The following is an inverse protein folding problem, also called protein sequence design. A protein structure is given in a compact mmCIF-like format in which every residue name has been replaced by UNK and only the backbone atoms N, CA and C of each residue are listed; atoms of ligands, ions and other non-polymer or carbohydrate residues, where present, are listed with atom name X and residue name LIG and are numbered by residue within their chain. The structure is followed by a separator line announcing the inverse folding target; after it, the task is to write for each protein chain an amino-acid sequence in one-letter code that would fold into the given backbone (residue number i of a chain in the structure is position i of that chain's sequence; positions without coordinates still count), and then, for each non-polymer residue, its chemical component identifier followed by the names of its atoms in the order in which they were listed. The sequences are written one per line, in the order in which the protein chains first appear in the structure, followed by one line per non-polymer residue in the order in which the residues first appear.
data_IF_055129523427
#
_entry.id   IF_055129523427
#
_cell.length_a   1.000
_cell.length_b   1.000
_cell.length_c   1.000
_cell.angle_alpha   90.00
_cell.angle_beta   90.00
_cell.angle_gamma   90.00
#
_symmetry.space_group_name_H-M   'P 1'
#
loop_
_entity.id
_entity.type
_entity.pdbx_description
1 polymer ?
#
# COMPACT_ATOMS: atom_id res chain seq x y z
N UNK A 1 3.54 -78.23 24.92
CA UNK A 1 2.82 -77.11 24.70
C UNK A 1 3.25 -75.60 24.18
N UNK A 2 2.62 -75.59 23.26
CA UNK A 2 3.10 -74.10 22.04
C UNK A 2 3.38 -73.24 23.09
N UNK A 3 4.49 -72.71 22.73
CA UNK A 3 5.09 -71.28 23.17
C UNK A 3 4.45 -70.65 22.52
N UNK A 4 3.73 -69.83 22.97
CA UNK A 4 2.88 -68.52 22.33
C UNK A 4 3.87 -67.83 21.63
N UNK A 5 4.13 -67.25 20.23
CA UNK A 5 5.13 -66.39 19.48
C UNK A 5 4.65 -64.96 19.65
N UNK A 6 5.42 -64.32 20.53
CA UNK A 6 4.79 -62.74 21.06
C UNK A 6 5.75 -62.16 20.16
N UNK A 7 4.77 -61.84 19.08
CA UNK A 7 5.24 -61.16 17.47
C UNK A 7 5.48 -59.92 17.92
N UNK A 8 4.55 -59.10 18.96
CA UNK A 8 5.26 -57.69 19.42
C UNK A 8 6.67 -57.48 19.60
N UNK A 9 7.56 -58.45 20.27
CA UNK A 9 8.95 -59.01 20.23
C UNK A 9 9.51 -58.74 18.83
N UNK A 10 9.12 -58.81 18.16
CA UNK A 10 10.44 -59.04 16.86
C UNK A 10 10.59 -57.98 15.88
N UNK A 11 9.32 -56.73 16.64
CA UNK A 11 8.76 -55.92 15.43
C UNK A 11 9.50 -54.65 15.91
N UNK A 12 10.24 -54.04 15.53
CA UNK A 12 11.30 -52.98 15.76
C UNK A 12 10.68 -51.89 15.59
N UNK A 13 9.71 -50.74 16.61
CA UNK A 13 9.07 -49.34 16.74
C UNK A 13 9.80 -48.14 16.54
N UNK A 14 11.25 -48.64 16.47
CA UNK A 14 12.20 -47.22 16.95
C UNK A 14 12.24 -46.25 15.76
N UNK A 15 12.18 -46.85 14.16
CA UNK A 15 11.84 -45.58 13.27
C UNK A 15 10.50 -45.04 13.47
N UNK A 16 9.43 -45.98 13.77
CA UNK A 16 8.04 -45.08 13.53
C UNK A 16 7.92 -43.99 14.76
N UNK A 17 8.86 -44.31 16.08
CA UNK A 17 8.78 -43.40 17.44
C UNK A 17 9.86 -42.15 17.06
N UNK A 18 10.72 -42.36 16.62
CA UNK A 18 11.74 -40.95 15.75
C UNK A 18 10.58 -40.43 14.62
N UNK A 19 9.54 -41.06 13.90
CA UNK A 19 8.80 -39.91 13.04
C UNK A 19 7.89 -39.49 14.28
N UNK A 20 7.31 -39.91 14.93
CA UNK A 20 6.08 -39.15 15.56
C UNK A 20 7.08 -38.23 16.35
N UNK A 21 8.30 -38.20 17.33
CA UNK A 21 9.13 -37.19 18.01
C UNK A 21 9.54 -36.06 16.98
N UNK A 22 10.06 -36.22 15.61
CA UNK A 22 10.00 -35.63 14.45
C UNK A 22 8.80 -34.52 14.43
N UNK A 23 8.09 -34.96 14.52
CA UNK A 23 6.25 -34.44 13.96
C UNK A 23 5.94 -33.88 15.20
N UNK A 24 6.22 -34.45 16.52
CA UNK A 24 5.57 -33.33 17.69
C UNK A 24 6.08 -32.60 17.99
N UNK A 25 8.21 -32.24 17.55
CA UNK A 25 8.93 -31.02 17.86
C UNK A 25 8.36 -30.35 16.79
N UNK A 26 8.10 -30.20 15.42
CA UNK A 26 7.49 -30.11 14.62
C UNK A 26 6.78 -29.27 14.32
N UNK A 27 5.71 -29.57 15.32
CA UNK A 27 4.12 -29.30 15.79
C UNK A 27 3.87 -27.80 15.35
N UNK A 28 4.72 -26.99 16.68
CA UNK A 28 4.95 -26.08 17.30
C UNK A 28 5.08 -24.94 16.23
N UNK A 29 6.20 -25.31 15.86
CA UNK A 29 6.59 -24.03 14.93
C UNK A 29 5.62 -24.07 13.19
N UNK A 30 5.37 -25.36 13.07
CA UNK A 30 3.70 -24.87 11.86
C UNK A 30 2.44 -23.76 12.54
N UNK A 31 1.99 -24.39 13.88
CA UNK A 31 1.55 -23.83 14.32
C UNK A 31 1.86 -22.28 14.15
N UNK A 32 2.93 -21.82 14.82
CA UNK A 32 3.37 -20.60 14.84
C UNK A 32 3.26 -19.60 13.49
N UNK A 33 4.04 -20.28 12.28
CA UNK A 33 4.12 -20.28 11.11
C UNK A 33 2.53 -19.99 10.46
N UNK A 34 1.40 -20.72 10.83
CA UNK A 34 -0.24 -20.77 10.30
C UNK A 34 -0.79 -19.28 11.16
N UNK A 35 -0.43 -19.47 12.65
CA UNK A 35 -1.29 -18.21 12.92
C UNK A 35 -0.44 -16.92 12.28
N UNK A 36 1.15 -16.41 12.23
CA UNK A 36 0.97 -15.36 11.18
C UNK A 36 0.82 -15.46 9.90
N UNK A 37 0.37 -16.57 9.71
CA UNK A 37 -0.66 -16.35 8.09
C UNK A 37 -1.73 -15.78 7.87
N UNK A 38 -2.75 -16.18 9.13
CA UNK A 38 -3.53 -15.91 9.53
C UNK A 38 -3.74 -14.63 10.14
N UNK A 39 -3.11 -13.73 10.68
CA UNK A 39 -2.83 -12.25 11.38
C UNK A 39 -2.60 -11.75 9.93
N UNK A 40 -1.67 -11.81 9.28
CA UNK A 40 -1.23 -11.28 8.02
C UNK A 40 -2.53 -11.29 6.53
N UNK A 41 -3.61 -11.95 6.90
CA UNK A 41 -4.79 -12.36 6.14
C UNK A 41 -5.68 -11.58 6.19
N UNK A 42 -6.19 -11.68 7.92
CA UNK A 42 -6.78 -10.65 8.24
C UNK A 42 -6.59 -9.12 8.48
N UNK A 43 -5.49 -8.85 8.39
CA UNK A 43 -5.33 -7.56 7.87
C UNK A 43 -5.29 -7.05 6.55
N UNK A 44 -4.86 -7.84 5.43
CA UNK A 44 -5.48 -7.95 4.58
C UNK A 44 -6.75 -8.19 3.98
N UNK A 45 -7.58 -8.52 4.35
CA UNK A 45 -8.96 -8.55 4.60
C UNK A 45 -9.74 -7.14 5.06
N UNK A 46 -9.21 -6.68 6.24
CA UNK A 46 -9.72 -5.94 6.88
C UNK A 46 -8.65 -3.99 5.80
N UNK A 47 -7.86 -4.24 5.08
CA UNK A 47 -7.59 -3.57 4.32
C UNK A 47 -8.22 -2.92 2.91
N UNK A 48 -8.37 -4.38 2.66
CA UNK A 48 -9.61 -4.48 1.47
C UNK A 48 -11.30 -3.91 2.01
N UNK A 49 -11.65 -4.63 2.54
CA UNK A 49 -12.52 -4.07 3.05
C UNK A 49 -12.72 -2.49 3.33
N UNK A 50 -11.95 -1.88 3.81
CA UNK A 50 -11.57 -0.44 3.92
C UNK A 50 -11.92 -0.09 2.44
N UNK A 51 -10.85 -0.37 1.43
CA UNK A 51 -11.01 -0.16 0.44
C UNK A 51 -12.20 -0.36 -0.44
N UNK A 52 -13.29 -1.34 -0.43
CA UNK A 52 -14.07 -1.62 -0.76
C UNK A 52 -15.43 -0.65 -0.18
N UNK A 53 -15.13 -0.34 0.97
CA UNK A 53 -15.97 0.86 1.39
C UNK A 53 -16.00 2.37 1.49
N UNK A 54 -14.50 2.41 1.07
CA UNK A 54 -14.27 3.81 0.30
C UNK A 54 -15.04 4.39 -1.26
N UNK A 55 -14.99 2.74 -1.84
CA UNK A 55 -15.47 2.92 -3.29
C UNK A 55 -16.79 2.81 -2.99
N UNK A 56 -17.79 4.23 -3.29
CA UNK A 56 -18.67 3.95 -3.50
C UNK A 56 -19.57 2.88 -4.52
N UNK A 57 -20.13 2.26 -4.77
CA UNK A 57 -20.89 1.37 -5.33
C UNK A 57 -20.92 1.86 -6.94
N UNK A 58 -20.18 1.09 -7.63
CA UNK A 58 -20.05 1.83 -8.67
C UNK A 58 -21.12 2.47 -9.88
N UNK A 59 -21.56 3.49 -9.83
CA UNK A 59 -22.73 4.16 -10.52
C UNK A 59 -22.94 3.32 -11.79
N UNK A 60 -22.00 3.30 -12.48
CA UNK A 60 -21.54 3.05 -13.75
C UNK A 60 -22.43 1.65 -13.88
N UNK A 61 -21.94 0.39 -13.10
CA UNK A 61 -22.82 -0.82 -13.24
C UNK A 61 -24.23 -0.99 -13.06
N UNK A 62 -24.97 0.08 -12.18
CA UNK A 62 -26.36 0.03 -11.99
C UNK A 62 -26.99 0.72 -13.46
N UNK A 63 -26.24 1.25 -14.42
CA UNK A 63 -26.50 2.28 -15.42
C UNK A 63 -26.17 1.30 -17.17
N UNK A 64 -25.11 0.17 -16.68
CA UNK A 64 -25.30 -1.02 -17.74
C UNK A 64 -26.06 -2.01 -17.24
N UNK A 65 -26.67 -2.11 -16.39
CA UNK A 65 -27.35 -2.90 -16.13
C UNK A 65 -28.88 -2.59 -16.98
N UNK A 66 -29.24 -1.51 -16.29
CA UNK A 66 -30.29 -0.81 -16.72
C UNK A 66 -30.63 -0.63 -18.07
N UNK A 67 -29.23 -0.35 -19.30
CA UNK A 67 -28.87 -0.07 -20.89
C UNK A 67 -29.58 -1.40 -21.04
N UNK A 68 -28.88 -2.81 -20.21
CA UNK A 68 -29.20 -4.17 -20.37
C UNK A 68 -30.72 -4.58 -20.63
N UNK A 69 -31.46 -4.15 -19.76
CA UNK A 69 -32.40 -3.96 -18.99
C UNK A 69 -33.08 -3.34 -20.70
N UNK A 70 -33.16 -2.09 -20.66
CA UNK A 70 -33.76 -1.46 -21.54
C UNK A 70 -33.29 -2.08 -23.34
N UNK A 71 -32.48 -2.05 -23.63
CA UNK A 71 -31.92 -3.35 -25.24
C UNK A 71 -33.38 -4.44 -25.14
N UNK A 72 -32.92 -4.88 -24.23
CA UNK A 72 -34.19 -6.36 -23.97
C UNK A 72 -35.04 -6.07 -24.39
N UNK A 73 -35.94 -5.16 -23.75
CA UNK A 73 -37.38 -4.19 -24.03
C UNK A 73 -37.82 -4.23 -25.00
N UNK A 74 -36.70 -3.34 -25.76
CA UNK A 74 -36.91 -3.01 -27.45
C UNK A 74 -36.78 -4.03 -28.12
N UNK A 75 -35.85 -5.36 -28.28
CA UNK A 75 -36.18 -6.39 -28.68
C UNK A 75 -37.32 -7.13 -28.72
N UNK A 76 -37.61 -7.43 -27.12
CA UNK A 76 -38.79 -7.77 -27.30
C UNK A 76 -40.13 -7.07 -27.81
N UNK A 77 -40.56 -5.32 -27.67
CA UNK A 77 -41.47 -4.68 -28.35
C UNK A 77 -41.70 -4.92 -30.09
N UNK A 78 -39.96 -4.65 -30.20
CA UNK A 78 -39.80 -5.02 -31.70
C UNK A 78 -40.56 -6.36 -32.33
N UNK A 79 -40.16 -7.40 -31.90
CA UNK A 79 -40.59 -8.37 -32.18
C UNK A 79 -42.03 -8.67 -31.64
N UNK A 80 -42.80 -7.63 -31.14
CA UNK A 80 -44.18 -7.76 -30.62
C UNK A 80 -44.75 -7.09 -32.14
N UNK A 81 -44.37 -5.53 -33.00
CA UNK A 81 -44.22 -4.67 -33.60
C UNK A 81 -44.42 -5.85 -34.83
N UNK A 82 -43.28 -6.78 -34.86
CA UNK A 82 -43.78 -6.86 -35.89
C UNK A 82 -44.45 -8.43 -35.80
N UNK A 83 -45.19 -8.92 -35.20
CA UNK A 83 -46.13 -9.64 -35.08
C UNK A 83 -47.76 -8.78 -35.45
N UNK A 84 -47.66 -8.11 -34.71
CA UNK A 84 -49.02 -7.30 -34.37
C UNK A 84 -48.63 -5.97 -34.95
N UNK A 85 -49.18 -5.36 -36.16
CA UNK A 85 -49.04 -4.29 -36.97
C UNK A 85 -49.77 -3.19 -36.22
N UNK A 86 -50.57 -3.70 -34.90
CA UNK A 86 -51.31 -2.76 -34.18
C UNK A 86 -50.80 -2.49 -33.40
N UNK A 87 -49.63 -3.32 -32.82
CA UNK A 87 -49.17 -3.16 -31.51
C UNK A 87 -48.25 -1.97 -31.27
N UNK A 88 -48.84 -1.10 -30.01
CA UNK A 88 -47.56 0.36 -29.77
C UNK A 88 -46.74 -0.23 -28.70
N UNK A 89 -45.71 -0.22 -28.65
CA UNK A 89 -44.35 0.10 -27.73
C UNK A 89 -44.69 0.73 -26.91
N UNK A 90 -44.77 0.12 -25.67
CA UNK A 90 -44.81 1.03 -23.80
C UNK A 90 -42.91 0.87 -23.23
N UNK A 91 -42.33 1.37 -24.31
CA UNK A 91 -41.02 1.26 -23.71
C UNK A 91 -40.60 2.32 -22.85
N UNK A 92 -40.26 2.43 -21.51
CA UNK A 92 -39.49 3.41 -20.53
C UNK A 92 -38.04 3.41 -20.60
N UNK A 93 -37.60 4.11 -20.86
CA UNK A 93 -35.85 3.11 -20.52
C UNK A 93 -35.84 3.95 -19.12
N UNK A 94 -35.20 2.59 -18.41
CA UNK A 94 -34.80 2.95 -16.90
C UNK A 94 -33.35 3.30 -16.88
N UNK A 95 -32.61 2.89 -17.64
CA UNK A 95 -31.35 3.86 -17.73
C UNK A 95 -31.19 5.04 -18.11
N UNK A 96 -32.56 6.05 -18.38
CA UNK A 96 -32.11 7.69 -18.16
C UNK A 96 -32.77 7.92 -17.19
N UNK A 97 -33.37 7.12 -15.68
CA UNK A 97 -33.22 7.79 -14.29
C UNK A 97 -32.08 7.39 -13.66
N UNK A 98 -31.70 6.04 -14.30
CA UNK A 98 -30.44 6.27 -13.26
C UNK A 98 -29.27 6.80 -13.68
N UNK A 99 -29.30 7.57 -15.01
CA UNK A 99 -27.83 8.16 -15.18
C UNK A 99 -28.24 9.36 -15.08
N UNK A 100 -29.58 10.06 -14.73
CA UNK A 100 -30.02 11.23 -14.29
C UNK A 100 -29.22 11.67 -12.36
N UNK A 101 -29.21 10.90 -11.99
CA UNK A 101 -28.85 10.22 -10.40
C UNK A 101 -27.52 10.45 -10.30
N UNK A 102 -26.46 9.27 -11.58
CA UNK A 102 -25.65 9.38 -11.14
C UNK A 102 -24.55 10.88 -11.56
N UNK A 103 -25.41 11.45 -12.85
CA UNK A 103 -24.94 13.00 -12.99
C UNK A 103 -25.30 13.96 -12.21
N UNK A 104 -26.50 13.84 -10.94
CA UNK A 104 -26.70 14.76 -9.55
C UNK A 104 -25.54 14.45 -9.08
N UNK A 105 -25.57 13.19 -8.54
CA UNK A 105 -24.53 12.74 -7.54
C UNK A 105 -22.66 12.96 -8.35
N UNK A 106 -22.44 12.80 -9.17
CA UNK A 106 -21.65 13.45 -9.56
C UNK A 106 -21.27 15.09 -9.33
N UNK A 107 -22.21 16.15 -9.75
CA UNK A 107 -22.44 17.36 -9.35
C UNK A 107 -21.93 17.67 -7.67
N UNK A 108 -22.85 17.23 -6.91
CA UNK A 108 -23.11 16.90 -5.64
C UNK A 108 -21.46 16.54 -4.73
N UNK A 109 -20.60 15.49 -5.32
CA UNK A 109 -19.55 14.97 -4.91
C UNK A 109 -18.82 16.73 -5.65
N UNK A 110 -18.46 16.62 -6.64
CA UNK A 110 -17.37 18.20 -7.34
C UNK A 110 -17.98 19.14 -6.14
N UNK A 111 -18.61 20.14 -5.93
CA UNK A 111 -19.40 20.65 -4.94
C UNK A 111 -18.78 20.62 -4.06
N UNK A 112 -18.94 18.93 -3.19
CA UNK A 112 -18.63 18.99 -1.52
C UNK A 112 -16.70 18.93 -1.62
N UNK A 113 -16.23 18.48 -2.75
CA UNK A 113 -14.60 18.47 -2.56
C UNK A 113 -14.24 20.28 -3.14
N UNK A 114 -15.35 20.79 -3.83
CA UNK A 114 -14.58 22.65 -3.72
C UNK A 114 -14.62 22.74 -2.38
N UNK A 115 -15.65 22.63 -2.16
CA UNK A 115 -16.04 22.88 -0.07
C UNK A 115 -14.84 22.65 1.06
N UNK A 116 -14.67 21.61 0.54
CA UNK A 116 -13.15 21.04 1.46
C UNK A 116 -11.81 21.45 1.19
N UNK A 117 -12.01 21.74 0.46
CA UNK A 117 -10.43 22.57 -0.74
C UNK A 117 -11.14 24.03 -0.17
N UNK A 118 -11.69 24.56 0.08
CA UNK A 118 -11.76 26.33 0.80
C UNK A 118 -11.72 26.22 1.97
N UNK A 119 -12.12 24.96 2.38
CA UNK A 119 -12.10 24.69 4.45
C UNK A 119 -10.55 24.99 4.64
N UNK A 120 -9.63 24.25 4.03
CA UNK A 120 -8.64 23.79 4.45
C UNK A 120 -7.05 25.30 3.59
N UNK A 121 -8.29 25.42 2.60
CA UNK A 121 -7.32 26.69 2.47
C UNK A 121 -7.51 27.92 3.28
N UNK A 122 -8.53 27.90 4.21
CA UNK A 122 -9.05 29.19 5.41
C UNK A 122 -8.18 28.88 6.40
N UNK A 123 -8.39 27.53 6.52
CA UNK A 123 -7.62 26.85 8.08
C UNK A 123 -6.15 27.29 7.70
N UNK A 124 -5.26 26.84 6.58
CA UNK A 124 -3.52 27.01 6.61
C UNK A 124 -3.45 28.45 6.74
N UNK A 125 -4.21 29.06 6.13
CA UNK A 125 -4.31 30.82 6.17
C UNK A 125 -4.30 31.66 7.54
N UNK A 126 -5.59 30.69 8.34
CA UNK A 126 -5.37 31.31 10.18
C UNK A 126 -3.86 30.80 10.67
N UNK A 127 -3.63 29.42 10.46
CA UNK A 127 -2.27 28.97 10.89
C UNK A 127 -0.89 29.86 10.28
N UNK A 128 -0.73 30.14 9.59
CA UNK A 128 0.07 31.23 9.21
C UNK A 128 0.20 32.62 9.51
N UNK A 129 -1.15 33.09 10.09
CA UNK A 129 -0.87 34.72 11.01
C UNK A 129 -0.98 34.26 12.42
N UNK A 130 -0.59 32.98 13.02
CA UNK A 130 -0.49 33.44 14.57
C UNK A 130 1.41 31.81 14.75
N UNK A 131 2.05 32.52 13.71
CA UNK A 131 3.70 31.84 13.97
C UNK A 131 4.01 33.32 14.26
N UNK A 132 4.75 33.88 15.21
CA UNK A 132 5.26 34.46 16.17
C UNK A 132 6.64 34.50 14.78
N UNK A 133 7.15 34.93 14.06
CA UNK A 133 8.28 34.96 13.52
C UNK A 133 9.40 35.20 14.00
N UNK A 134 10.08 34.71 14.79
CA UNK A 134 11.20 34.82 14.74
C UNK A 134 12.39 35.12 13.50
N UNK A 135 13.06 36.41 13.87
CA UNK A 135 13.80 36.69 12.13
C UNK A 135 14.57 36.08 12.06
N UNK A 136 14.66 35.96 10.58
CA UNK A 136 15.83 34.60 10.19
C UNK A 136 17.37 35.35 11.04
N UNK A 137 17.42 36.49 11.13
CA UNK A 137 18.66 36.98 12.15
C UNK A 137 18.82 36.14 13.47
N UNK A 138 18.01 36.27 14.14
CA UNK A 138 17.75 34.94 15.24
C UNK A 138 18.00 33.30 15.30
N UNK A 139 17.58 32.74 14.33
CA UNK A 139 17.67 31.69 13.55
C UNK A 139 19.47 31.18 12.95
N UNK A 140 19.80 31.94 12.37
CA UNK A 140 21.13 32.11 11.78
C UNK A 140 22.25 32.36 13.50
N UNK A 141 21.63 32.99 14.40
CA UNK A 141 22.57 33.25 15.84
C UNK A 141 22.96 32.00 16.45
N UNK A 142 21.87 31.60 16.60
CA UNK A 142 21.86 30.11 17.02
C UNK A 142 22.16 29.21 16.65
N UNK A 143 21.88 28.76 14.90
CA UNK A 143 23.22 27.65 14.56
C UNK A 143 24.73 28.19 14.67
N UNK A 144 24.77 29.27 14.44
CA UNK A 144 26.39 29.85 14.70
C UNK A 144 27.09 29.44 15.94
N UNK A 145 26.42 29.93 17.24
CA UNK A 145 26.71 29.67 18.21
C UNK A 145 26.55 27.63 18.83
N UNK A 146 25.89 27.25 17.69
CA UNK A 146 26.16 25.48 17.62
C UNK A 146 27.32 25.08 17.17
N UNK A 147 27.54 25.72 16.27
CA UNK A 147 28.70 25.22 15.24
C UNK A 147 29.82 25.48 16.06
N UNK A 148 30.43 26.48 16.38
CA UNK A 148 31.50 27.28 17.61
C UNK A 148 31.60 26.14 18.53
N UNK A 149 30.05 25.77 19.07
CA UNK A 149 30.38 25.34 20.95
C UNK A 149 31.00 23.05 20.34
N UNK A 150 30.55 22.94 18.59
CA UNK A 150 30.57 21.54 18.05
C UNK A 150 32.60 21.58 17.63
N UNK A 151 33.14 22.56 17.06
CA UNK A 151 34.20 22.76 17.03
C UNK A 151 35.20 22.82 17.97
N UNK A 152 34.78 23.58 18.97
CA UNK A 152 35.59 23.19 20.31
C UNK A 152 35.60 21.92 20.94
N UNK A 153 34.61 21.21 20.88
CA UNK A 153 34.58 19.86 21.29
C UNK A 153 35.17 19.03 20.63
N UNK A 154 35.33 19.12 19.24
CA UNK A 154 36.02 18.37 18.40
C UNK A 154 37.53 18.88 18.35
N UNK A 155 37.77 19.97 18.89
CA UNK A 155 39.05 20.14 19.05
C UNK A 155 39.99 19.43 19.96
N UNK A 156 39.04 19.99 21.39
CA UNK A 156 39.73 19.33 22.32
C UNK A 156 40.03 17.47 22.30
N UNK A 157 38.78 16.62 21.56
CA UNK A 157 39.06 15.40 21.34
C UNK A 157 40.61 14.81 20.33
N UNK A 158 40.88 15.45 19.20
CA UNK A 158 41.74 15.67 18.31
C UNK A 158 43.29 15.59 19.08
N UNK A 159 43.13 16.33 20.40
CA UNK A 159 44.85 17.40 20.91
C UNK A 159 45.00 15.65 21.72
N UNK A 160 43.95 14.98 22.26
CA UNK A 160 44.04 13.82 23.05
C UNK A 160 44.29 12.67 22.30
N UNK A 161 44.86 12.63 20.78
CA UNK A 161 44.78 11.39 20.08
C UNK A 161 46.21 11.25 18.98
N UNK A 162 46.84 12.36 18.96
CA UNK A 162 48.22 12.67 18.39
C UNK A 162 49.73 12.27 18.56
N UNK A 163 49.20 11.01 19.89
CA UNK A 163 50.52 10.73 20.60
C UNK A 163 50.87 8.99 20.04
N UNK A 164 50.27 8.16 19.25
CA UNK A 164 50.05 7.25 18.98
C UNK A 164 50.11 6.82 17.44
N UNK A 165 51.39 6.25 16.35
CA UNK A 165 50.92 5.62 15.36
C UNK A 165 51.75 6.70 14.11
N UNK A 166 53.28 6.81 13.74
CA UNK A 166 54.16 6.39 13.19
C UNK A 166 54.42 5.37 12.46
N UNK A 167 54.45 5.30 11.28
CA UNK A 167 55.19 4.39 10.39
C UNK A 167 53.60 3.45 9.05
N UNK A 168 53.45 3.75 8.02
CA UNK A 168 54.34 3.78 6.75
C UNK A 168 53.56 3.70 5.79
N UNK A 169 54.59 4.19 4.76
CA UNK A 169 54.32 4.93 3.67
C UNK A 169 54.50 3.87 2.65
N UNK A 170 53.42 4.07 1.65
CA UNK A 170 53.88 3.56 0.43
C UNK A 170 53.25 4.20 -1.10
N UNK A 171 53.47 5.51 -1.66
CA UNK A 171 53.35 6.44 -2.86
C UNK A 171 53.52 5.08 -4.11
N UNK A 172 52.21 5.19 -4.94
CA UNK A 172 52.89 5.39 -6.57
C UNK A 172 51.63 6.64 -7.28
N UNK A 173 52.40 7.01 -8.01
CA UNK A 173 51.60 8.44 -8.45
C UNK A 173 50.68 7.83 -9.69
N UNK A 174 50.39 9.53 -9.67
CA UNK A 174 49.60 9.78 -11.00
C UNK A 174 49.97 9.64 -12.75
N UNK A 175 48.97 9.70 -13.17
CA UNK A 175 48.86 9.74 -14.81
C UNK A 175 47.65 9.74 -15.50
N UNK A 176 47.41 11.08 -16.03
CA UNK A 176 46.48 11.83 -16.99
C UNK A 176 45.38 11.51 -17.03
N UNK A 177 44.58 12.53 -16.98
CA UNK A 177 42.94 13.29 -17.44
C UNK A 177 42.98 13.18 -18.60
N UNK A 178 42.06 12.26 -19.36
CA UNK A 178 41.15 13.14 -20.64
C UNK A 178 39.76 12.54 -20.66
N UNK A 179 39.26 13.87 -20.97
CA UNK A 179 37.72 14.39 -21.23
C UNK A 179 37.72 14.73 -22.36
N UNK A 180 36.47 13.20 -22.56
CA UNK A 180 35.54 13.67 -24.06
C UNK A 180 34.23 13.23 -23.83
N UNK A 181 33.29 13.97 -23.80
CA UNK A 181 31.87 14.52 -23.88
C UNK A 181 31.46 13.06 -24.90
N UNK A 182 30.32 12.97 -24.38
CA UNK A 182 29.01 12.70 -24.93
C UNK A 182 28.32 11.42 -25.91
N UNK A 183 26.94 11.14 -25.62
CA UNK A 183 26.54 11.06 -26.99
C UNK A 183 26.16 9.09 -27.17
N UNK A 184 25.21 9.02 -26.33
CA UNK A 184 24.27 7.61 -26.93
C UNK A 184 23.88 7.73 -28.45
N UNK A 185 23.30 6.63 -28.37
CA UNK A 185 22.34 6.03 -29.10
C UNK A 185 22.27 4.59 -29.93
N UNK A 186 21.31 3.31 -29.85
CA UNK A 186 21.24 2.57 -30.13
C UNK A 186 22.21 1.56 -30.70
#
# INVERSE_FOLDING_TARGET
MFSSYNFCAEIKFDGFLKRLDNAITKLPEKIKELENSIETTKENIAKYTRLVEQKLPYPRLEYLQALKWDHKTLIDDLAKMGKDRDYKPVFNPKSKEVLKKMNAEKRANLENESKEMTEIKNSNKEQEIKRDIKSDDEVRQHIDQVIEKEIEKGTENISSSELITTNNIDYYENEEVEIIKSRGRR
#
